data_IF_176613462425
#
_entry.id   IF_176613462425
#
_cell.length_a   1.000
_cell.length_b   1.000
_cell.length_c   1.000
_cell.angle_alpha   90.00
_cell.angle_beta   90.00
_cell.angle_gamma   90.00
#
_symmetry.space_group_name_H-M   'P 1'
#
loop_
_entity.id
_entity.type
_entity.pdbx_description
1 polymer ?
#
# COMPACT_ATOMS: atom_id res chain seq x y z
N UNK A 1 15.13 2.60 -4.55
CA UNK A 1 15.51 2.16 -3.24
C UNK A 1 14.85 0.90 -2.80
N UNK A 2 15.66 -0.12 -2.30
CA UNK A 2 15.40 -1.09 -1.92
C UNK A 2 14.39 -1.33 -1.20
N UNK A 3 13.70 -2.48 -1.18
CA UNK A 3 12.05 -2.52 -0.93
C UNK A 3 12.45 -3.19 0.64
N UNK A 4 13.14 -3.91 1.15
CA UNK A 4 13.67 -4.47 2.59
C UNK A 4 13.66 -3.22 3.49
N UNK A 5 14.53 -1.96 2.90
CA UNK A 5 15.37 -1.19 3.73
C UNK A 5 13.65 0.20 3.67
N UNK A 6 13.23 0.25 2.89
CA UNK A 6 11.66 0.67 3.14
C UNK A 6 11.17 0.83 4.97
N UNK A 7 10.78 -0.33 4.86
CA UNK A 7 10.00 -0.91 6.06
C UNK A 7 10.90 -0.41 7.21
N UNK A 8 12.13 -0.81 7.17
CA UNK A 8 13.21 0.12 8.49
C UNK A 8 13.20 1.33 8.63
N UNK A 9 13.12 2.10 7.15
CA UNK A 9 13.36 3.24 7.36
C UNK A 9 11.88 4.25 7.83
N UNK A 10 10.75 3.35 7.49
CA UNK A 10 9.28 3.41 8.00
C UNK A 10 9.35 3.49 9.43
N UNK A 11 9.74 2.68 9.92
CA UNK A 11 9.69 2.39 11.30
C UNK A 11 9.40 3.70 12.23
N UNK A 12 10.12 4.05 12.06
CA UNK A 12 10.46 5.18 13.71
C UNK A 12 9.61 6.73 13.15
N UNK A 13 9.01 6.33 11.94
CA UNK A 13 7.39 7.52 11.11
C UNK A 13 6.31 6.75 11.88
N UNK A 14 6.39 5.48 11.50
CA UNK A 14 4.90 5.39 11.86
C UNK A 14 4.95 4.33 13.18
N UNK A 15 5.56 3.82 14.04
CA UNK A 15 5.64 3.00 15.21
C UNK A 15 5.70 1.54 14.65
N UNK A 16 5.47 1.20 13.23
CA UNK A 16 4.70 -0.42 13.19
C UNK A 16 5.98 -1.04 12.75
N UNK A 17 7.29 -1.74 13.29
CA UNK A 17 7.82 -2.80 12.94
C UNK A 17 7.78 -3.15 11.55
N UNK A 18 8.99 -3.16 10.64
CA UNK A 18 8.57 -4.46 9.26
C UNK A 18 8.49 -5.70 9.57
N UNK A 19 7.61 -6.27 8.76
CA UNK A 19 7.25 -7.84 8.86
C UNK A 19 7.92 -8.89 8.82
N UNK A 20 9.46 -8.89 8.66
CA UNK A 20 10.52 -9.70 9.33
C UNK A 20 10.67 -9.68 10.44
N UNK A 21 10.38 -8.10 11.11
CA UNK A 21 10.69 -7.95 12.55
C UNK A 21 9.99 -8.68 13.29
N UNK A 22 8.39 -8.62 12.90
CA UNK A 22 7.07 -8.86 13.76
C UNK A 22 7.08 -10.39 13.67
N UNK A 23 7.96 -11.13 12.74
CA UNK A 23 7.81 -12.63 12.71
C UNK A 23 9.13 -13.39 13.42
N UNK A 24 10.04 -12.16 14.13
CA UNK A 24 10.76 -12.98 14.90
C UNK A 24 10.32 -13.47 15.84
N UNK A 25 11.01 -14.20 16.70
CA UNK A 25 10.62 -14.75 18.24
C UNK A 25 10.32 -14.26 19.36
N UNK A 26 9.77 -14.32 20.40
CA UNK A 26 10.11 -13.02 21.33
C UNK A 26 11.63 -13.49 22.10
N UNK A 27 12.04 -12.08 22.02
CA UNK A 27 13.54 -12.58 22.90
C UNK A 27 13.69 -13.27 24.26
N UNK A 28 14.31 -14.25 24.18
CA UNK A 28 14.49 -15.42 25.18
C UNK A 28 14.93 -14.52 26.65
N UNK A 29 15.05 -13.47 26.51
CA UNK A 29 15.92 -12.41 27.81
C UNK A 29 15.30 -11.24 27.52
N UNK A 30 14.77 -9.75 28.50
CA UNK A 30 14.36 -8.65 28.31
C UNK A 30 15.42 -8.10 28.12
N UNK A 31 16.02 -7.02 27.94
CA UNK A 31 17.04 -6.22 27.82
C UNK A 31 17.14 -6.28 29.03
N UNK A 32 18.15 -5.65 29.85
CA UNK A 32 18.08 -5.19 30.97
C UNK A 32 18.40 -3.57 30.76
N UNK A 33 18.22 -2.89 31.50
CA UNK A 33 17.77 -1.28 32.01
C UNK A 33 16.93 -0.79 30.79
N UNK A 34 16.60 0.62 31.22
CA UNK A 34 15.94 1.71 30.01
C UNK A 34 16.61 1.53 28.97
N UNK A 35 15.84 0.56 27.82
CA UNK A 35 15.91 0.78 26.43
C UNK A 35 14.97 0.97 25.58
N UNK A 36 14.96 1.71 24.37
CA UNK A 36 13.88 1.99 23.35
C UNK A 36 13.11 0.50 23.07
N UNK A 37 11.85 0.51 22.93
CA UNK A 37 11.52 -0.71 22.16
C UNK A 37 11.49 -0.94 20.56
N UNK A 38 11.33 0.08 20.43
CA UNK A 38 11.74 0.70 18.53
C UNK A 38 12.71 1.52 18.44
N UNK A 39 13.32 2.14 16.71
CA UNK A 39 13.89 2.63 16.60
C UNK A 39 12.17 4.04 16.72
N UNK A 40 13.43 5.49 17.24
CA UNK A 40 12.44 6.30 17.94
C UNK A 40 13.34 7.81 17.43
N UNK A 41 12.74 8.30 17.19
CA UNK A 41 12.59 9.91 16.83
C UNK A 41 12.45 10.78 17.29
N UNK A 42 13.01 11.63 18.28
CA UNK A 42 12.98 13.30 18.71
C UNK A 42 11.83 13.65 18.40
N UNK A 43 10.61 14.39 19.24
CA UNK A 43 9.92 15.50 18.53
C UNK A 43 10.46 16.35 17.56
N UNK A 44 11.70 16.80 17.79
CA UNK A 44 12.72 17.69 17.13
C UNK A 44 12.96 16.86 15.81
N UNK A 45 13.87 16.12 16.37
CA UNK A 45 14.18 15.31 14.73
C UNK A 45 13.17 15.02 13.57
N UNK A 46 12.19 14.64 14.23
CA UNK A 46 10.58 13.93 13.45
C UNK A 46 10.17 15.29 12.91
N UNK A 47 9.84 16.66 13.67
CA UNK A 47 9.65 17.98 13.10
C UNK A 47 10.25 18.25 11.96
N UNK A 48 12.01 18.32 12.08
CA UNK A 48 12.80 18.77 11.41
C UNK A 48 13.06 17.92 9.95
N UNK A 49 12.72 16.11 10.22
CA UNK A 49 12.66 15.19 9.04
C UNK A 49 11.23 15.52 8.25
N UNK A 50 10.38 15.85 8.67
CA UNK A 50 8.81 16.41 7.39
C UNK A 50 9.33 17.59 7.15
N UNK A 51 9.87 18.53 7.70
CA UNK A 51 10.38 19.98 7.26
C UNK A 51 11.34 19.75 5.84
N UNK A 52 11.94 18.95 6.16
CA UNK A 52 12.71 18.25 4.87
C UNK A 52 12.20 17.97 3.96
N UNK A 53 11.46 16.62 4.55
CA UNK A 53 10.78 15.87 3.66
C UNK A 53 9.77 16.89 2.44
N UNK A 54 8.82 17.93 2.91
CA UNK A 54 8.15 18.90 2.34
C UNK A 54 9.07 19.30 1.45
N UNK A 55 10.13 20.48 1.74
CA UNK A 55 11.28 21.00 1.08
C UNK A 55 11.73 19.92 -0.05
N UNK A 56 12.41 18.91 0.11
CA UNK A 56 12.88 18.34 -0.77
C UNK A 56 11.48 18.06 -2.24
N UNK A 57 10.03 17.11 -1.73
CA UNK A 57 9.50 17.42 -2.80
C UNK A 57 9.34 18.72 -3.32
N UNK A 58 9.06 19.58 -2.39
CA UNK A 58 9.38 21.17 -3.27
C UNK A 58 10.27 21.61 -4.39
N UNK A 59 11.61 20.93 -4.06
CA UNK A 59 12.21 21.77 -4.50
C UNK A 59 12.83 20.47 -5.85
N UNK A 60 12.61 19.55 -5.59
CA UNK A 60 12.52 18.15 -6.72
C UNK A 60 11.27 18.37 -7.87
N UNK A 61 12.15 19.13 -8.98
CA UNK A 61 11.36 19.12 -10.18
C UNK A 61 12.14 18.66 -11.07
N UNK A 62 10.51 18.26 -12.16
CA UNK A 62 11.09 17.87 -13.54
C UNK A 62 11.23 16.48 -13.35
N UNK A 63 11.03 15.38 -14.62
CA UNK A 63 11.33 14.35 -14.47
C UNK A 63 12.31 13.09 -14.33
N UNK A 64 13.86 13.62 -14.51
CA UNK A 64 14.72 13.17 -13.84
C UNK A 64 14.35 13.26 -12.34
N UNK A 65 14.24 14.27 -11.75
CA UNK A 65 13.93 14.23 -10.10
C UNK A 65 12.35 13.53 -9.78
N UNK A 66 11.70 12.96 -10.33
CA UNK A 66 10.02 12.86 -9.97
C UNK A 66 10.17 11.71 -9.18
N UNK A 67 10.73 10.46 -9.00
CA UNK A 67 10.97 9.51 -7.80
C UNK A 67 11.09 10.00 -6.61
N UNK A 68 12.53 11.53 -6.51
CA UNK A 68 12.86 11.67 -5.29
C UNK A 68 11.88 12.72 -4.92
N UNK A 69 11.18 13.23 -6.17
CA UNK A 69 9.67 14.08 -5.27
C UNK A 69 8.69 13.49 -4.23
N UNK A 70 7.98 12.07 -5.14
CA UNK A 70 6.90 11.14 -4.83
C UNK A 70 7.55 10.52 -3.90
N UNK A 71 9.12 9.71 -3.72
CA UNK A 71 9.01 9.21 -1.98
C UNK A 71 9.11 10.50 -1.16
N UNK A 72 9.47 12.10 -1.20
CA UNK A 72 9.62 12.75 0.03
C UNK A 72 8.31 13.21 0.08
N UNK A 73 7.22 13.15 -1.07
CA UNK A 73 5.69 13.47 -0.71
C UNK A 73 5.23 11.91 -0.19
N UNK A 74 5.50 11.12 -0.13
CA UNK A 74 5.21 9.51 0.46
C UNK A 74 5.53 9.75 1.79
N UNK A 75 6.76 9.90 2.46
CA UNK A 75 7.30 10.51 3.61
C UNK A 75 6.28 10.95 4.32
N UNK A 76 6.39 12.31 3.81
CA UNK A 76 5.55 13.51 4.50
C UNK A 76 4.44 13.22 4.88
N UNK A 77 3.46 11.66 4.02
CA UNK A 77 1.74 11.90 4.63
C UNK A 77 2.30 10.54 5.83
N UNK A 78 3.16 10.50 6.24
CA UNK A 78 3.71 10.30 8.23
C UNK A 78 3.70 11.36 9.08
N UNK A 79 3.76 11.93 8.54
CA UNK A 79 3.39 13.71 9.44
C UNK A 79 2.03 13.83 10.21
N UNK A 80 2.00 14.45 11.38
CA UNK A 80 0.35 13.90 11.98
C UNK A 80 -0.09 15.50 12.07
N UNK A 81 0.57 16.51 11.42
CA UNK A 81 0.13 17.79 11.58
C UNK A 81 -0.82 17.72 10.87
N UNK A 82 -1.88 18.65 11.15
CA UNK A 82 -3.31 18.89 10.38
C UNK A 82 -3.16 19.70 8.94
N UNK A 83 -1.95 20.61 8.75
CA UNK A 83 -1.87 21.37 7.30
C UNK A 83 -0.90 20.06 6.47
N UNK A 84 -0.77 18.58 6.63
CA UNK A 84 -0.12 18.07 6.06
C UNK A 84 -0.82 17.56 4.91
N UNK A 85 -1.98 17.34 5.10
CA UNK A 85 -2.79 16.83 3.62
C UNK A 85 -3.28 17.79 2.66
N UNK A 86 -3.73 19.01 2.94
CA UNK A 86 -3.65 20.15 2.23
C UNK A 86 -2.41 20.55 1.67
N UNK A 87 -1.23 20.73 2.28
CA UNK A 87 0.50 20.95 1.52
C UNK A 87 0.62 19.69 0.84
N UNK A 88 -0.03 18.52 0.99
CA UNK A 88 0.55 17.74 0.24
C UNK A 88 -0.64 17.80 -1.46
N UNK A 89 -1.59 18.32 -0.96
CA UNK A 89 -2.68 18.00 -2.29
C UNK A 89 -1.90 19.31 -3.08
N UNK A 90 -1.84 20.60 -2.43
CA UNK A 90 -1.12 21.83 -3.00
C UNK A 90 0.05 21.24 -3.69
N UNK A 91 1.07 20.49 -3.16
CA UNK A 91 2.12 20.41 -3.97
C UNK A 91 1.67 19.09 -4.82
N UNK A 92 0.69 18.29 -4.68
CA UNK A 92 0.32 17.85 -6.24
C UNK A 92 -0.43 18.03 -7.50
N UNK A 93 -0.38 19.23 -6.93
CA UNK A 93 -1.31 20.22 -8.29
C UNK A 93 -0.51 20.67 -9.26
N UNK A 94 0.51 21.09 -8.33
CA UNK A 94 2.24 22.21 -9.14
C UNK A 94 2.88 21.62 -9.78
N UNK A 95 3.01 19.77 -9.79
CA UNK A 95 3.75 19.22 -10.42
C UNK A 95 2.67 18.11 -11.20
N UNK A 96 2.63 18.50 -12.85
CA UNK A 96 1.84 16.94 -13.30
C UNK A 96 2.89 16.43 -13.75
N UNK A 97 3.11 15.23 -13.67
CA UNK A 97 4.21 14.38 -14.23
C UNK A 97 3.26 14.25 -15.89
N UNK A 98 4.41 13.62 -16.82
CA UNK A 98 4.21 13.40 -17.98
C UNK A 98 4.04 11.99 -17.85
N UNK A 99 3.05 11.19 -18.47
CA UNK A 99 3.34 9.73 -18.81
C UNK A 99 2.54 8.23 -18.19
N UNK A 100 2.33 7.55 -18.38
CA UNK A 100 0.77 6.79 -18.30
C UNK A 100 1.12 6.26 -16.59
N UNK A 101 2.79 5.87 -16.81
CA UNK A 101 2.92 4.95 -15.31
C UNK A 101 3.13 5.81 -14.05
N UNK A 102 4.03 7.31 -14.87
CA UNK A 102 3.80 8.10 -13.63
C UNK A 102 2.88 8.81 -13.15
N UNK A 103 1.86 9.31 -13.97
CA UNK A 103 0.64 9.47 -13.54
C UNK A 103 0.09 8.91 -12.47
N UNK A 104 -0.18 7.42 -13.06
CA UNK A 104 -0.45 6.67 -12.02
C UNK A 104 -0.25 6.08 -10.75
N UNK A 105 1.23 6.24 -10.63
CA UNK A 105 2.16 6.17 -8.96
C UNK A 105 1.79 6.96 -8.60
N UNK A 106 2.00 8.47 -8.91
CA UNK A 106 1.82 10.05 -8.48
C UNK A 106 0.38 9.82 -7.68
N UNK A 107 -0.87 9.50 -8.80
CA UNK A 107 -2.14 9.39 -8.24
C UNK A 107 -2.63 8.69 -7.01
N UNK A 108 -1.66 7.05 -6.94
CA UNK A 108 -1.67 6.41 -5.82
C UNK A 108 -1.27 6.59 -4.97
N UNK A 109 0.25 7.07 -4.75
CA UNK A 109 0.60 7.97 -3.31
C UNK A 109 -0.20 8.94 -2.81
N UNK A 110 -0.62 9.98 -3.45
CA UNK A 110 -1.71 10.95 -3.50
C UNK A 110 -3.26 10.45 -2.67
N UNK A 111 -3.46 9.02 -3.25
CA UNK A 111 -4.61 8.88 -1.98
C UNK A 111 -4.15 7.85 -1.18
N UNK A 112 -2.88 7.18 -1.55
CA UNK A 112 -2.73 6.45 0.24
C UNK A 112 -2.28 7.87 1.43
N UNK A 113 -1.76 9.06 0.98
CA UNK A 113 -1.61 9.77 2.31
C UNK A 113 -2.79 10.25 2.62
N UNK A 114 -4.22 10.27 1.86
CA UNK A 114 -5.09 11.28 1.78
C UNK A 114 -5.68 10.18 3.02
N UNK A 115 -6.15 8.64 2.46
CA UNK A 115 -6.75 7.90 3.03
C UNK A 115 -5.96 7.78 4.53
N UNK A 116 -4.62 8.09 4.91
CA UNK A 116 -4.38 8.02 5.99
C UNK A 116 -4.65 8.98 7.16
N UNK A 117 -5.02 10.33 6.60
CA UNK A 117 -5.64 11.65 7.35
C UNK A 117 -7.13 11.40 7.08
N UNK A 118 -8.03 10.24 6.74
CA UNK A 118 -9.31 9.78 6.79
C UNK A 118 -9.73 10.02 5.29
N UNK A 119 -9.70 11.01 4.26
CA UNK A 119 -10.05 11.55 3.16
C UNK A 119 -10.14 9.55 2.18
N UNK A 120 -10.82 9.19 2.51
CA UNK A 120 -11.37 7.98 1.78
C UNK A 120 -11.92 8.19 0.64
N UNK A 121 -12.55 9.25 0.09
CA UNK A 121 -12.74 9.71 -1.80
C UNK A 121 -11.83 9.67 -2.28
N UNK A 122 -10.41 9.90 -1.74
CA UNK A 122 -9.47 9.99 -2.99
C UNK A 122 -9.38 8.94 -3.43
N UNK A 123 -9.47 8.05 -2.31
CA UNK A 123 -9.11 6.33 -2.77
C UNK A 123 -10.01 6.11 -3.88
N UNK A 124 -11.80 5.81 -3.35
CA UNK A 124 -12.26 5.43 -4.45
C UNK A 124 -12.02 6.04 -5.65
N UNK A 125 -11.51 7.35 -6.44
CA UNK A 125 -11.93 8.29 -7.20
C UNK A 125 -10.26 7.63 -8.02
N UNK A 126 -8.83 7.39 -7.23
CA UNK A 126 -7.86 6.72 -7.88
C UNK A 126 -8.20 4.91 -8.38
N UNK A 127 -9.29 4.13 -7.41
CA UNK A 127 -9.35 3.26 -7.96
C UNK A 127 -10.53 3.29 -9.17
N UNK A 128 -11.57 4.13 -9.14
CA UNK A 128 -12.30 4.48 -10.69
C UNK A 128 -11.37 4.87 -12.00
N UNK A 129 -9.89 5.77 -11.74
CA UNK A 129 -9.58 6.57 -13.12
C UNK A 129 -8.30 5.58 -12.96
N UNK A 130 -7.56 4.99 -12.03
CA UNK A 130 -6.12 4.54 -12.89
C UNK A 130 -6.53 3.05 -12.68
N UNK A 131 -7.67 2.30 -12.01
CA UNK A 131 -7.78 0.36 -11.73
C UNK A 131 -8.72 0.26 -12.30
N UNK A 132 -9.57 1.18 -13.55
CA UNK A 132 -11.31 0.85 -14.33
C UNK A 132 -10.31 -0.30 -15.33
N UNK A 133 -9.24 -0.03 -15.83
CA UNK A 133 -9.08 -0.67 -16.82
C UNK A 133 -8.68 -2.19 -16.38
N UNK A 134 -7.86 -3.14 -17.54
CA UNK A 134 -7.31 -4.26 -16.85
C UNK A 134 -5.71 -3.85 -17.11
N UNK A 135 -4.93 -2.36 -17.56
CA UNK A 135 -3.61 -2.50 -17.43
C UNK A 135 -3.31 -1.99 -16.47
N UNK A 136 -4.38 -0.74 -15.57
CA UNK A 136 -4.04 -0.88 -14.21
C UNK A 136 -4.42 -1.52 -13.55
N UNK A 137 -5.05 -2.39 -13.46
CA UNK A 137 -4.85 -4.08 -12.41
C UNK A 137 -4.28 -4.04 -12.22
N UNK A 138 -3.56 -4.76 -13.90
CA UNK A 138 -2.24 -4.97 -13.72
C UNK A 138 -1.08 -4.77 -13.23
N UNK A 139 -0.81 -3.38 -13.45
CA UNK A 139 -0.04 -2.89 -12.86
C UNK A 139 0.24 -2.19 -11.56
N UNK A 140 -1.13 -1.73 -10.52
CA UNK A 140 -1.38 -2.21 -9.33
C UNK A 140 -0.80 -3.37 -8.53
N UNK A 141 -1.25 -4.74 -9.18
CA UNK A 141 -0.67 -5.63 -8.58
C UNK A 141 0.81 -6.03 -8.95
N UNK A 142 1.60 -5.51 -9.73
CA UNK A 142 2.92 -5.57 -10.16
C UNK A 142 3.81 -4.50 -8.84
N UNK A 143 2.87 -3.73 -8.47
CA UNK A 143 3.34 -2.73 -7.88
C UNK A 143 3.00 -3.63 -6.22
N UNK A 144 2.11 -3.65 -6.01
CA UNK A 144 2.04 -4.45 -4.87
C UNK A 144 3.07 -6.18 -4.83
N UNK A 145 2.82 -6.66 -5.83
CA UNK A 145 3.95 -8.06 -5.40
C UNK A 145 5.36 -7.87 -5.54
N UNK A 146 5.79 -6.27 -5.74
CA UNK A 146 7.02 -6.04 -5.81
C UNK A 146 7.44 -5.69 -4.43
N UNK A 147 6.71 -4.73 -3.62
CA UNK A 147 6.75 -4.01 -2.53
C UNK A 147 6.31 -5.03 -1.35
N UNK A 148 5.27 -6.14 -1.33
CA UNK A 148 5.20 -7.29 -0.24
C UNK A 148 6.60 -8.35 -0.25
N UNK A 149 6.74 -8.47 -1.51
CA UNK A 149 8.02 -9.72 -1.43
C UNK A 149 8.17 -10.69 -2.12
N UNK A 150 6.66 -10.54 -2.67
CA UNK A 150 6.45 -11.66 -3.79
C UNK A 150 7.55 -11.76 -5.33
N UNK A 151 8.12 -10.85 -5.79
CA UNK A 151 8.93 -10.70 -6.74
C UNK A 151 9.97 -10.63 -6.37
N UNK A 152 10.74 -11.64 -6.46
CA UNK A 152 12.38 -12.13 -5.72
C UNK A 152 13.50 -11.48 -6.15
N UNK A 153 13.11 -10.75 -7.31
CA UNK A 153 14.04 -9.61 -8.29
C UNK A 153 13.75 -8.49 -7.35
N UNK A 154 15.16 -7.84 -7.79
CA UNK A 154 15.11 -6.37 -7.10
C UNK A 154 15.11 -5.40 -8.50
N UNK A 155 14.02 -5.33 -8.67
CA UNK A 155 13.68 -3.96 -9.46
C UNK A 155 14.49 -2.63 -9.44
N UNK A 156 15.40 -1.85 -10.23
CA UNK A 156 15.77 -1.06 -10.33
C UNK A 156 15.46 0.09 -11.25
N UNK A 157 14.32 0.44 -11.90
CA UNK A 157 13.49 1.03 -12.43
C UNK A 157 11.95 0.51 -11.95
N UNK A 158 11.03 1.39 -11.95
CA UNK A 158 9.44 1.55 -11.96
C UNK A 158 8.72 0.69 -13.58
N UNK A 159 9.69 0.48 -14.52
CA UNK A 159 8.99 -0.11 -15.90
C UNK A 159 8.37 -1.69 -15.69
N UNK A 160 8.99 -2.23 -14.76
CA UNK A 160 8.15 -3.38 -14.75
C UNK A 160 6.74 -3.68 -14.39
N UNK A 161 6.12 -2.03 -13.74
CA UNK A 161 5.15 -2.00 -13.24
C UNK A 161 4.14 -1.73 -14.50
N UNK A 162 4.46 -1.13 -14.89
CA UNK A 162 4.06 -0.18 -16.56
C UNK A 162 3.56 -2.04 -17.67
N UNK A 163 4.24 -3.43 -16.91
CA UNK A 163 3.44 -4.51 -17.90
C UNK A 163 2.05 -4.92 -18.04
N UNK A 164 2.12 -5.27 -19.00
CA UNK A 164 0.43 -5.14 -19.40
C UNK A 164 0.15 -6.71 -18.76
N UNK A 165 1.12 -7.39 -18.24
CA UNK A 165 0.59 -8.47 -17.73
C UNK A 165 1.32 -8.68 -16.18
N UNK A 166 0.65 -9.31 -15.03
CA UNK A 166 1.52 -9.39 -14.05
C UNK A 166 2.05 -10.49 -14.45
N UNK A 167 3.38 -10.20 -13.52
CA UNK A 167 4.79 -10.83 -13.98
C UNK A 167 4.59 -12.44 -13.21
N UNK A 168 5.46 -13.88 -13.94
CA UNK A 168 4.95 -15.30 -13.48
C UNK A 168 5.10 -15.34 -12.25
N UNK A 169 5.07 -14.51 -10.66
CA UNK A 169 4.77 -14.35 -9.49
C UNK A 169 3.76 -15.50 -9.02
N UNK A 170 4.21 -15.82 -7.84
CA UNK A 170 2.83 -16.54 -7.64
C UNK A 170 1.36 -16.43 -7.16
N UNK A 171 1.88 -15.22 -6.22
CA UNK A 171 0.92 -14.17 -5.78
C UNK A 171 0.17 -14.89 -4.05
N UNK A 172 0.83 -15.94 -3.82
CA UNK A 172 0.51 -16.40 -2.60
C UNK A 172 0.88 -15.38 -1.01
N UNK A 173 1.86 -14.65 -1.24
CA UNK A 173 2.17 -13.54 -0.38
C UNK A 173 1.45 -12.62 -0.90
N UNK A 174 1.30 -11.77 -1.66
CA UNK A 174 -0.09 -10.84 -2.46
C UNK A 174 -1.19 -11.60 -1.65
N UNK A 175 -1.77 -12.54 -2.04
CA UNK A 175 -3.12 -12.83 -1.01
C UNK A 175 -3.70 -12.78 0.49
N UNK A 176 -2.01 -13.13 1.46
CA UNK A 176 -1.62 -13.25 2.24
C UNK A 176 -1.59 -11.94 2.80
N UNK A 177 -0.79 -11.24 2.45
CA UNK A 177 -0.70 -9.59 2.71
C UNK A 177 -2.31 -9.06 2.50
N UNK A 178 -2.82 -9.28 1.44
CA UNK A 178 -3.82 -8.72 1.38
C UNK A 178 -5.46 -8.94 2.18
N UNK A 179 -5.59 -10.06 2.52
CA UNK A 179 -6.35 -10.83 3.34
C UNK A 179 -5.68 -10.40 4.67
N UNK A 180 -4.71 -10.12 5.08
CA UNK A 180 -4.86 -9.63 6.64
C UNK A 180 -4.92 -7.95 6.01
N UNK A 181 -4.85 -7.37 5.15
CA UNK A 181 -5.32 -6.14 5.17
C UNK A 181 -6.35 -5.39 5.08
N UNK A 182 -7.46 -6.48 5.25
CA UNK A 182 -8.53 -6.32 5.28
C UNK A 182 -9.63 -5.78 7.15
N UNK A 183 -9.13 -4.81 7.08
CA UNK A 183 -9.67 -4.01 8.56
C UNK A 183 -10.57 -2.85 7.94
N UNK A 184 -11.25 -2.51 8.11
CA UNK A 184 -12.18 -1.30 8.29
C UNK A 184 -11.51 0.24 8.96
N UNK A 185 -10.52 0.03 9.68
CA UNK A 185 -9.65 1.02 10.31
C UNK A 185 -8.71 1.42 9.81
N UNK A 186 -8.50 0.88 8.48
CA UNK A 186 -7.70 1.23 7.44
C UNK A 186 -7.95 1.81 6.35
N UNK A 187 -7.63 3.32 5.96
CA UNK A 187 -8.65 4.57 5.05
C UNK A 187 -8.21 3.72 3.34
N UNK A 188 -7.02 2.77 3.41
CA UNK A 188 -7.13 2.15 1.95
C UNK A 188 -7.57 0.76 1.50
N UNK A 189 -8.45 0.27 2.99
CA UNK A 189 -9.26 -0.88 2.87
C UNK A 189 -9.87 -0.77 1.40
N UNK A 190 -10.28 0.06 0.98
CA UNK A 190 -11.03 -0.32 -0.53
C UNK A 190 -10.21 -0.85 -1.22
N UNK A 191 -9.14 0.02 -1.81
CA UNK A 191 -7.53 -0.38 -2.68
C UNK A 191 -7.14 -2.37 -2.36
N UNK A 192 -7.31 -2.65 -1.09
CA UNK A 192 -6.90 -3.41 -0.68
C UNK A 192 -8.20 -4.49 -1.68
N UNK A 193 -9.44 -4.63 -1.28
CA UNK A 193 -10.74 -5.38 -1.52
C UNK A 193 -10.26 -5.16 -3.34
N UNK A 194 -9.98 -3.88 -3.61
CA UNK A 194 -10.26 -4.04 -5.14
C UNK A 194 -8.75 -4.65 -5.66
N UNK A 195 -7.83 -4.66 -5.13
CA UNK A 195 -6.49 -5.66 -5.16
C UNK A 195 -6.51 -6.77 -5.20
N UNK A 196 -7.56 -7.35 -4.00
CA UNK A 196 -8.00 -9.01 -3.85
C UNK A 196 -8.58 -9.15 -5.39
N UNK A 197 -9.92 -8.60 -5.61
CA UNK A 197 -10.71 -9.34 -6.34
C UNK A 197 -9.98 -9.34 -7.70
N UNK A 198 -9.18 -7.99 -8.04
CA UNK A 198 -8.23 -8.41 -9.04
C UNK A 198 -7.03 -9.31 -9.12
N UNK A 199 -6.72 -9.74 -8.30
CA UNK A 199 -5.96 -10.52 -7.57
C UNK A 199 -6.22 -12.33 -8.48
N UNK A 200 -7.51 -12.28 -8.17
CA UNK A 200 -8.21 -13.27 -7.94
C UNK A 200 -8.67 -13.72 -8.97
N UNK A 201 -9.58 -12.78 -10.37
CA UNK A 201 -9.38 -12.68 -11.62
C UNK A 201 -8.68 -13.06 -12.39
N UNK A 202 -7.16 -12.98 -12.02
CA UNK A 202 -5.90 -13.24 -13.03
C UNK A 202 -5.50 -14.90 -12.15
N UNK A 203 -5.28 -15.12 -11.02
CA UNK A 203 -4.84 -16.19 -10.56
C UNK A 203 -6.06 -16.94 -9.72
N UNK A 204 -7.35 -17.32 -10.06
CA UNK A 204 -8.11 -17.85 -9.38
C UNK A 204 -7.96 -19.54 -8.61
N UNK A 205 -7.02 -20.34 -9.25
CA UNK A 205 -6.04 -21.12 -8.32
C UNK A 205 -5.75 -20.68 -6.87
N UNK A 206 -5.45 -19.63 -6.52
CA UNK A 206 -5.19 -18.87 -4.97
C UNK A 206 -6.33 -19.43 -4.29
N UNK A 207 -7.61 -19.65 -4.63
CA UNK A 207 -8.62 -20.43 -4.12
C UNK A 207 -8.58 -21.70 -3.58
N UNK A 208 -7.61 -22.83 -3.73
CA UNK A 208 -7.99 -24.07 -4.03
C UNK A 208 -7.50 -24.82 -2.52
N UNK A 209 -6.61 -23.90 -2.08
CA UNK A 209 -6.18 -24.37 -0.92
C UNK A 209 -5.01 -23.15 -0.15
N UNK A 210 -4.82 -23.99 0.89
CA UNK A 210 -3.68 -22.48 1.47
C UNK A 210 -4.37 -21.89 3.09
N UNK A 211 -3.01 -21.34 3.62
CA UNK A 211 -3.27 -20.58 4.91
C UNK A 211 -4.07 -19.66 4.32
N UNK A 212 -3.57 -18.38 3.30
CA UNK A 212 -4.28 -17.33 2.92
C UNK A 212 -5.71 -17.59 2.81
N UNK A 213 -5.66 -18.94 1.76
CA UNK A 213 -7.38 -18.97 1.12
C UNK A 213 -8.19 -18.83 2.68
N UNK A 214 -7.45 -19.73 3.59
CA UNK A 214 -8.26 -19.56 4.95
C UNK A 214 -8.63 -18.38 5.84
N UNK A 215 -7.56 -17.58 5.57
CA UNK A 215 -7.48 -16.45 6.18
C UNK A 215 -8.16 -15.28 5.87
N UNK A 216 -8.50 -15.54 4.78
CA UNK A 216 -9.48 -14.39 3.46
C UNK A 216 -10.97 -14.54 4.19
N UNK A 217 -11.28 -16.58 3.87
CA UNK A 217 -12.43 -16.93 4.11
C UNK A 217 -13.34 -16.60 5.34
N UNK A 218 -12.19 -16.57 6.75
CA UNK A 218 -12.33 -16.26 8.14
C UNK A 218 -12.79 -14.69 7.94
N UNK A 219 -12.23 -14.03 7.93
CA UNK A 219 -12.61 -12.39 7.44
C UNK A 219 -13.87 -12.16 6.03
N UNK A 220 -14.09 -12.80 5.52
CA UNK A 220 -15.45 -11.98 4.47
C UNK A 220 -16.53 -11.67 4.81
N UNK A 221 -17.20 -12.49 6.24
CA UNK A 221 -18.51 -12.34 6.46
C UNK A 221 -18.41 -10.84 7.06
N UNK A 222 -17.30 -10.95 8.57
CA UNK A 222 -17.05 -9.60 8.77
C UNK A 222 -16.90 -8.36 8.23
N UNK A 223 -16.35 -8.80 7.14
CA UNK A 223 -15.81 -7.46 5.94
C UNK A 223 -17.53 -7.05 5.43
N UNK A 224 -18.19 -7.94 5.21
CA UNK A 224 -19.66 -7.76 4.27
C UNK A 224 -20.42 -7.43 5.61
N UNK A 225 -20.45 -7.58 6.90
CA UNK A 225 -21.27 -6.92 7.72
C UNK A 225 -21.05 -5.80 7.74
N UNK A 226 -20.03 -5.21 7.88
CA UNK A 226 -19.18 -3.22 8.05
C UNK A 226 -20.19 -2.45 6.74
N UNK A 227 -20.69 -1.10 7.51
CA UNK A 227 -21.49 -0.36 7.03
C UNK A 227 -20.33 0.53 6.51
N UNK A 228 -19.42 0.85 6.43
CA UNK A 228 -18.18 1.64 6.27
C UNK A 228 -17.38 1.39 5.00
N UNK A 229 -18.19 0.12 4.40
CA UNK A 229 -17.03 -0.27 2.91
C UNK A 229 -18.19 0.84 1.70
N UNK A 230 -17.22 1.05 0.79
CA UNK A 230 -18.07 2.18 -0.66
C UNK A 230 -18.63 0.65 -0.86
N UNK A 231 -20.41 1.39 -1.83
CA UNK A 231 -20.83 0.54 -2.65
C UNK A 231 -20.11 -0.47 -3.49
N UNK A 232 -18.78 0.05 -4.27
CA UNK A 232 -18.16 -1.01 -4.73
C UNK A 232 -17.09 -1.77 -4.29
N UNK A 233 -16.61 -1.44 -3.38
CA UNK A 233 -15.74 -2.69 -2.40
C UNK A 233 -17.20 -3.60 -2.04
N UNK A 234 -17.90 -3.19 -1.52
CA UNK A 234 -19.00 -4.42 -1.17
C UNK A 234 -19.33 -5.45 -1.91
N UNK A 235 -19.84 -4.92 -3.08
CA UNK A 235 -19.91 -5.41 -4.47
C UNK A 235 -18.31 -6.41 -4.68
N UNK A 236 -17.70 -6.07 -4.80
CA UNK A 236 -16.32 -6.48 -5.45
C UNK A 236 -15.94 -7.91 -4.27
N UNK A 237 -16.33 -7.61 -2.83
CA UNK A 237 -16.42 -8.39 -1.56
C UNK A 237 -17.30 -9.85 -2.01
N UNK A 238 -18.18 -9.59 -2.23
CA UNK A 238 -19.40 -10.28 -2.78
C UNK A 238 -19.11 -11.29 -3.75
N UNK A 239 -18.23 -10.71 -4.65
CA UNK A 239 -17.83 -11.38 -5.81
C UNK A 239 -16.64 -12.15 -5.63
N UNK A 240 -16.36 -11.49 -4.53
CA UNK A 240 -14.89 -12.56 -3.88
C UNK A 240 -15.31 -13.44 -3.00
N UNK A 241 -16.54 -13.65 -2.50
CA UNK A 241 -16.81 -14.61 -1.58
C UNK A 241 -18.12 -15.56 -2.55
N UNK A 242 -18.34 -15.16 -3.75
CA UNK A 242 -18.79 -16.18 -4.66
C UNK A 242 -18.08 -16.90 -5.01
N UNK A 243 -16.64 -16.24 -5.63
CA UNK A 243 -15.56 -17.36 -6.10
C UNK A 243 -15.01 -18.13 -4.95
N UNK A 244 -14.92 -17.91 -4.03
CA UNK A 244 -14.58 -18.48 -3.41
C UNK A 244 -15.20 -19.82 -2.46
N UNK A 245 -16.90 -19.49 -2.72
CA UNK A 245 -18.10 -21.03 -2.75
C UNK A 245 -17.74 -21.44 -3.73
N UNK A 246 -17.52 -21.30 -4.93
CA UNK A 246 -17.31 -21.85 -6.18
C UNK A 246 -15.88 -23.04 -6.13
N UNK A 247 -14.69 -22.25 -5.56
CA UNK A 247 -13.60 -22.77 -5.56
C UNK A 247 -14.04 -23.87 -4.26
N UNK A 248 -14.77 -24.33 -3.84
CA UNK A 248 -14.97 -25.20 -2.77
C UNK A 248 -16.28 -26.43 -2.99
N UNK A 249 -16.75 -26.11 -4.22
CA UNK A 249 -17.53 -26.77 -5.20
C UNK A 249 -16.86 -27.99 -5.98
#
# INVERSE_FOLDING_TARGET
MQRDLVGVLAWPLNGVPPQPVRDLPAAARPRRGPAPSTPELSAVERKLFFARMRQTAEQARGDRQFLLRRQALYLSGYDDQDDTADGLAHQQATERPSGWLIDRLNARSVAAVAARHGDRDRMGHFIDTALGDDRGKAANLSYWAYWIGEMGQLELSDDFIASPHPGPWPGDRLLTHLAHGLSTAHGYVDLNIHSLWSLLAVRPNLLRSGAASRALRARLPMMLDSSELSPRARRELESVEYAVRLAEA
#
